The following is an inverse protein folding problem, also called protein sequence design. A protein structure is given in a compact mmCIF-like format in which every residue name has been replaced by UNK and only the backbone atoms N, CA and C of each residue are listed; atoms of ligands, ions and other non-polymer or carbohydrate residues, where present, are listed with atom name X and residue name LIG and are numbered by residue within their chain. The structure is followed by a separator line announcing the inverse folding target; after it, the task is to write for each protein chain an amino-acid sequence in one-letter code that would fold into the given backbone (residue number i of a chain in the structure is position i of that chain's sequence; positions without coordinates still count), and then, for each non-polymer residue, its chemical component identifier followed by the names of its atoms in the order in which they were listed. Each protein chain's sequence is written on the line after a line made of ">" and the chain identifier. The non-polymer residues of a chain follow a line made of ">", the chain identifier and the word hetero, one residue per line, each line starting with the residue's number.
data_IF_603836385947
#
_entry.id   IF_603836385947
#
_cell.length_a   1.000
_cell.length_b   1.000
_cell.length_c   1.000
_cell.angle_alpha   90.00
_cell.angle_beta   90.00
_cell.angle_gamma   90.00
#
_symmetry.space_group_name_H-M   'P 1'
#
loop_
_entity.id
_entity.type
_entity.pdbx_description
1 polymer ?
#
# COMPACT_ATOMS: atom_id res chain seq x y z
N UNK A 1 2.51 43.18 -16.66
CA UNK A 1 2.25 42.95 -15.25
C UNK A 1 1.31 43.99 -14.29
N UNK A 2 1.11 44.81 -14.92
CA UNK A 2 0.56 45.86 -14.16
C UNK A 2 -0.99 45.20 -14.47
N UNK A 3 -1.56 44.99 -15.53
CA UNK A 3 -3.03 44.03 -15.19
C UNK A 3 -3.12 43.26 -14.87
N UNK A 4 -2.20 42.15 -14.32
CA UNK A 4 -2.38 40.81 -14.47
C UNK A 4 -3.19 41.06 -12.40
N UNK A 5 -4.48 39.72 -12.48
CA UNK A 5 -4.53 39.93 -11.09
C UNK A 5 -3.76 38.88 -10.37
N UNK A 6 -2.94 39.26 -10.03
CA UNK A 6 -2.05 39.10 -9.40
C UNK A 6 -1.76 40.08 -8.10
N UNK A 7 -1.41 39.05 -6.41
CA UNK A 7 -1.31 40.04 -5.54
C UNK A 7 0.30 39.10 -4.98
N UNK A 8 1.12 39.13 -4.62
CA UNK A 8 1.90 38.77 -3.61
C UNK A 8 1.90 38.72 -1.89
N UNK A 9 2.07 38.07 -1.48
CA UNK A 9 2.05 38.50 0.18
C UNK A 9 3.80 38.61 1.04
N UNK A 10 3.27 39.12 1.64
CA UNK A 10 4.76 39.50 2.60
C UNK A 10 5.27 38.43 3.51
N UNK A 11 4.22 37.90 4.02
CA UNK A 11 4.25 36.99 5.17
C UNK A 11 3.98 35.57 4.61
N UNK A 12 4.78 34.19 5.19
CA UNK A 12 4.09 33.34 5.33
C UNK A 12 2.97 33.23 5.30
N UNK A 13 1.82 31.93 4.99
CA UNK A 13 0.48 31.45 5.28
C UNK A 13 1.02 30.75 7.10
N UNK A 14 0.12 30.53 7.65
CA UNK A 14 0.73 30.52 9.01
C UNK A 14 0.46 28.48 9.25
N UNK A 15 -0.46 27.81 8.02
CA UNK A 15 -0.96 26.42 8.12
C UNK A 15 0.46 25.84 6.69
N UNK A 16 1.33 26.71 6.25
CA UNK A 16 2.03 26.56 5.08
C UNK A 16 3.75 25.84 6.02
N UNK A 17 3.75 24.90 5.97
CA UNK A 17 4.49 24.20 6.97
C UNK A 17 5.53 23.70 5.74
N UNK A 18 5.84 23.45 4.46
CA UNK A 18 6.53 22.67 3.28
C UNK A 18 6.83 24.56 2.47
N UNK A 19 8.26 24.40 1.55
CA UNK A 19 8.60 25.39 0.88
C UNK A 19 7.82 25.72 -0.02
N UNK A 20 7.50 24.59 -0.87
CA UNK A 20 6.26 24.87 -2.00
C UNK A 20 5.26 25.70 -1.41
N UNK A 21 4.30 24.99 -0.83
CA UNK A 21 2.82 25.86 0.15
C UNK A 21 2.93 27.23 0.12
N UNK A 22 4.39 27.53 1.26
CA UNK A 22 4.63 28.89 1.57
C UNK A 22 4.90 29.55 0.22
N UNK A 23 5.99 29.35 -0.82
CA UNK A 23 6.14 30.09 -2.14
C UNK A 23 4.89 30.21 -3.20
N UNK A 24 4.36 29.23 -3.38
CA UNK A 24 3.00 29.19 -4.44
C UNK A 24 2.27 30.23 -3.86
N UNK A 25 1.69 30.45 -2.52
CA UNK A 25 0.42 31.39 -2.08
C UNK A 25 1.24 32.79 -1.89
N UNK A 26 2.79 32.51 -1.52
CA UNK A 26 2.87 34.15 -1.50
C UNK A 26 3.02 34.85 -2.98
N UNK A 27 4.02 33.77 -4.04
CA UNK A 27 3.74 34.44 -5.39
C UNK A 27 2.76 34.41 -6.04
N UNK A 28 1.33 33.92 -5.68
CA UNK A 28 0.49 34.82 -6.38
C UNK A 28 -0.32 33.64 -6.89
N UNK A 29 0.47 32.08 -6.69
CA UNK A 29 -0.27 30.90 -8.12
C UNK A 29 -1.17 30.34 -7.45
N UNK A 30 -1.83 30.18 -6.01
CA UNK A 30 -2.46 29.84 -5.27
C UNK A 30 -3.40 30.71 -4.20
N UNK A 31 -4.22 30.61 -4.18
CA UNK A 31 -5.26 30.83 -2.74
C UNK A 31 -6.29 29.52 -1.71
N UNK A 32 -5.82 29.57 -0.72
CA UNK A 32 -7.13 28.30 -0.18
C UNK A 32 -8.01 28.86 -0.16
N UNK A 33 -9.07 28.00 -0.16
CA UNK A 33 -10.66 28.08 0.19
C UNK A 33 -10.92 27.17 0.92
N UNK A 34 -10.16 25.92 1.18
CA UNK A 34 -10.86 25.65 2.60
C UNK A 34 -9.50 24.45 2.49
N UNK A 35 -9.80 23.51 3.87
CA UNK A 35 -8.77 22.77 4.04
C UNK A 35 -8.40 21.58 2.67
N UNK A 36 -7.49 21.57 2.02
CA UNK A 36 -7.07 20.78 0.66
C UNK A 36 -7.99 21.22 -0.66
N UNK A 37 -8.79 22.49 -0.28
CA UNK A 37 -9.35 23.07 -1.74
C UNK A 37 -8.10 24.77 -1.83
N UNK A 38 -7.75 24.67 -3.17
CA UNK A 38 -7.26 25.89 -3.89
C UNK A 38 -7.98 26.16 -4.87
N UNK A 39 -7.90 27.56 -5.11
CA UNK A 39 -8.04 28.40 -6.18
C UNK A 39 -6.55 28.90 -7.34
N UNK A 40 -6.63 28.37 -8.34
CA UNK A 40 -5.70 28.57 -9.04
C UNK A 40 -6.08 30.00 -9.63
N UNK A 41 -4.93 30.65 -9.37
CA UNK A 41 -4.85 32.28 -9.76
C UNK A 41 -3.60 32.47 -11.59
N UNK A 42 -3.71 33.92 -12.23
CA UNK A 42 -3.27 33.19 -13.24
C UNK A 42 -2.24 32.96 -13.62
N UNK A 43 -1.14 32.92 -12.78
CA UNK A 43 0.04 32.25 -12.75
C UNK A 43 0.45 31.26 -12.40
N UNK A 44 -0.95 30.69 -11.67
CA UNK A 44 -0.67 29.21 -11.34
C UNK A 44 -1.56 28.17 -12.37
N UNK A 45 -2.48 28.98 -13.12
CA UNK A 45 -3.13 28.49 -14.32
C UNK A 45 -2.16 27.98 -15.26
N UNK A 46 -1.69 29.05 -15.92
CA UNK A 46 0.03 29.28 -16.72
C UNK A 46 0.55 27.73 -16.54
N UNK A 47 1.07 28.13 -14.98
CA UNK A 47 1.97 26.84 -14.81
C UNK A 47 1.33 25.20 -14.76
N UNK A 48 -0.08 25.04 -14.23
CA UNK A 48 -0.84 24.31 -14.44
C UNK A 48 -0.96 23.70 -16.01
N UNK A 49 -1.54 24.23 -16.90
CA UNK A 49 -1.70 24.45 -18.09
C UNK A 49 -0.33 23.67 -18.80
N UNK A 50 1.19 24.85 -18.85
CA UNK A 50 2.46 24.08 -18.99
C UNK A 50 2.72 22.60 -18.95
N UNK A 51 2.56 22.12 -17.41
CA UNK A 51 2.20 20.58 -17.14
C UNK A 51 1.32 19.93 -18.02
N UNK A 52 -0.13 20.21 -17.88
CA UNK A 52 -0.79 18.93 -18.41
C UNK A 52 -0.42 19.17 -20.12
N UNK A 53 -0.04 20.40 -21.01
CA UNK A 53 0.72 20.21 -22.13
C UNK A 53 1.60 19.06 -21.99
N UNK A 54 2.73 19.29 -21.63
CA UNK A 54 3.50 18.38 -21.45
C UNK A 54 3.11 16.84 -21.47
N UNK A 55 2.14 16.89 -20.31
CA UNK A 55 1.65 15.73 -20.32
C UNK A 55 0.61 14.60 -21.37
N UNK A 56 0.23 15.69 -22.17
CA UNK A 56 -0.60 15.43 -23.38
C UNK A 56 0.48 15.28 -24.66
N UNK A 57 0.99 15.85 -24.98
CA UNK A 57 2.17 15.48 -25.91
C UNK A 57 2.99 14.31 -25.68
N UNK A 58 3.46 13.72 -24.64
CA UNK A 58 3.99 12.57 -24.49
C UNK A 58 3.33 11.16 -24.18
N UNK A 59 1.37 11.49 -23.80
CA UNK A 59 0.60 10.47 -24.30
C UNK A 59 0.18 10.31 -25.46
N UNK A 60 0.15 11.42 -25.92
CA UNK A 60 -0.48 11.53 -27.65
C UNK A 60 0.84 11.06 -28.27
N UNK A 61 2.00 10.83 -28.23
CA UNK A 61 3.16 10.55 -28.91
C UNK A 61 3.51 9.06 -28.59
N UNK A 62 2.77 8.54 -27.64
CA UNK A 62 2.40 7.03 -26.79
C UNK A 62 1.53 6.96 -27.74
N UNK A 63 1.25 7.37 -28.63
CA UNK A 63 -0.05 7.28 -29.02
C UNK A 63 -1.59 6.40 -27.79
N UNK A 64 -1.77 7.34 -27.18
CA UNK A 64 -2.77 7.62 -26.12
C UNK A 64 -4.06 8.32 -26.93
N UNK A 65 -5.07 8.28 -26.86
CA UNK A 65 -6.08 9.06 -26.92
C UNK A 65 -6.89 9.48 -25.71
N UNK A 66 -7.14 10.83 -25.92
CA UNK A 66 -7.36 11.90 -24.94
C UNK A 66 -9.10 11.46 -24.82
N UNK A 67 -9.53 11.23 -23.88
CA UNK A 67 -11.30 11.29 -23.39
C UNK A 67 -11.77 12.03 -22.02
N UNK A 68 -13.08 12.31 -22.05
CA UNK A 68 -13.07 13.17 -20.47
C UNK A 68 -14.34 12.56 -19.77
N UNK A 69 -14.41 12.53 -18.67
CA UNK A 69 -15.70 11.92 -17.88
C UNK A 69 -16.16 12.44 -17.11
N UNK A 70 -17.65 12.83 -17.00
CA UNK A 70 -18.01 13.21 -15.84
C UNK A 70 -17.44 13.15 -14.33
N UNK A 71 -17.34 14.40 -13.57
CA UNK A 71 -16.51 14.06 -12.53
C UNK A 71 -17.54 13.66 -11.33
N UNK A 72 -18.86 13.81 -11.54
CA UNK A 72 -20.78 13.02 -10.86
C UNK A 72 -20.44 12.02 -11.86
N UNK A 73 -20.17 10.58 -10.38
CA UNK A 73 -20.67 9.56 -10.79
C UNK A 73 -21.85 8.38 -9.83
N UNK A 74 -22.59 7.84 -10.75
CA UNK A 74 -23.37 7.34 -10.34
C UNK A 74 -22.85 5.91 -8.97
N UNK A 75 -23.49 5.66 -7.70
CA UNK A 75 -23.13 4.80 -7.34
C UNK A 75 -22.92 3.03 -7.81
N UNK A 76 -23.79 2.90 -8.69
CA UNK A 76 -24.06 1.39 -8.89
C UNK A 76 -22.45 0.77 -9.90
N UNK A 77 -22.03 1.36 -10.38
CA UNK A 77 -20.37 0.93 -10.99
C UNK A 77 -19.47 0.40 -9.77
N UNK A 78 -19.47 1.48 -8.76
CA UNK A 78 -18.71 1.23 -7.48
C UNK A 78 -19.17 0.57 -6.49
N UNK A 79 -19.99 -0.08 -6.72
CA UNK A 79 -20.75 -1.25 -5.66
C UNK A 79 -20.57 -2.26 -6.46
N UNK A 80 -20.65 -2.58 -7.65
CA UNK A 80 -20.18 -3.82 -8.82
C UNK A 80 -18.62 -4.34 -8.46
N UNK A 81 -17.77 -3.33 -7.73
CA UNK A 81 -16.20 -3.42 -8.00
C UNK A 81 -15.97 -3.16 -6.59
N UNK A 82 -16.60 -3.16 -5.44
CA UNK A 82 -16.81 -3.38 -4.04
C UNK A 82 -16.43 -1.90 -3.63
N UNK A 83 -15.97 -1.30 -4.40
CA UNK A 83 -14.90 0.02 -4.30
C UNK A 83 -16.12 1.71 -3.44
N UNK A 84 -17.39 1.15 -3.57
CA UNK A 84 -18.16 2.20 -2.76
C UNK A 84 -17.78 1.70 -1.16
N UNK A 85 -17.87 0.45 -0.63
CA UNK A 85 -17.77 0.42 0.39
C UNK A 85 -15.97 0.44 0.82
N UNK A 86 -14.93 0.02 0.19
CA UNK A 86 -13.79 -0.18 0.32
C UNK A 86 -13.07 1.31 0.45
N UNK A 87 -13.30 2.23 -0.02
CA UNK A 87 -13.14 3.69 -0.26
C UNK A 87 -13.45 4.39 1.30
N UNK A 88 -14.49 3.58 2.16
CA UNK A 88 -14.91 4.18 3.08
C UNK A 88 -15.09 5.76 3.21
N UNK A 89 -14.98 6.45 4.24
CA UNK A 89 -15.01 7.72 4.38
C UNK A 89 -13.74 8.24 3.15
N UNK A 90 -13.55 8.44 2.56
CA UNK A 90 -12.23 8.53 1.57
C UNK A 90 -13.65 9.50 0.54
N UNK A 91 -14.44 8.71 0.09
CA UNK A 91 -15.10 8.81 -0.79
C UNK A 91 -16.40 10.09 -0.34
N UNK A 92 -15.98 11.02 -1.00
CA UNK A 92 -17.51 11.89 -1.44
C UNK A 92 -18.61 11.25 -1.81
N UNK A 93 -19.80 11.21 -1.19
CA UNK A 93 -20.98 10.64 -1.26
C UNK A 93 -21.97 11.34 -1.21
N UNK A 94 -22.76 11.94 -2.53
CA UNK A 94 -24.23 13.11 -2.52
C UNK A 94 -25.33 12.09 -2.88
N UNK A 95 -26.36 12.75 -2.78
CA UNK A 95 -27.94 12.64 -2.88
C UNK A 95 -28.23 13.33 -3.97
N UNK A 96 -29.20 13.22 -5.19
CA UNK A 96 -29.37 14.00 -5.98
C UNK A 96 -30.76 14.15 -5.43
N UNK A 97 -31.83 15.08 -6.20
CA UNK A 97 -33.34 15.56 -5.57
C UNK A 97 -34.05 14.47 -5.19
N UNK A 98 -34.11 13.32 -5.77
CA UNK A 98 -35.09 12.29 -6.12
C UNK A 98 -34.53 11.17 -5.10
N UNK A 99 -32.78 11.42 -4.42
CA UNK A 99 -32.46 10.79 -3.13
C UNK A 99 -31.50 9.52 -3.45
N UNK A 100 -31.53 9.14 -5.41
CA UNK A 100 -29.79 8.56 -5.77
C UNK A 100 -28.69 8.70 -5.53
N UNK A 101 -28.05 8.06 -5.44
CA UNK A 101 -26.89 8.06 -4.69
C UNK A 101 -25.50 8.17 -6.13
N UNK A 102 -25.00 9.18 -5.53
CA UNK A 102 -23.82 9.68 -6.60
C UNK A 102 -22.51 9.90 -5.65
N UNK A 103 -21.32 9.87 -6.46
CA UNK A 103 -20.08 10.17 -5.76
C UNK A 103 -19.56 11.26 -6.80
N UNK A 104 -18.26 11.92 -5.69
CA UNK A 104 -17.18 12.86 -6.99
C UNK A 104 -16.37 11.75 -7.23
N UNK A 105 -15.76 11.66 -8.42
CA UNK A 105 -14.96 10.26 -8.85
C UNK A 105 -13.53 10.91 -7.97
N UNK A 106 -13.55 9.60 -7.67
CA UNK A 106 -11.91 9.63 -6.92
C UNK A 106 -11.16 9.03 -8.01
N UNK A 107 -11.38 8.22 -8.97
CA UNK A 107 -10.70 7.60 -10.09
C UNK A 107 -11.80 6.75 -11.09
N UNK A 108 -11.43 6.96 -12.16
CA UNK A 108 -12.44 6.78 -12.84
C UNK A 108 -12.43 5.52 -13.64
N UNK A 109 -11.63 4.23 -13.13
CA UNK A 109 -11.35 2.53 -13.55
C UNK A 109 -12.76 2.22 -14.63
N UNK A 110 -13.89 2.27 -13.41
CA UNK A 110 -15.46 2.08 -14.05
C UNK A 110 -15.75 2.81 -14.91
N UNK A 111 -15.34 3.82 -15.02
CA UNK A 111 -16.41 4.73 -16.06
C UNK A 111 -15.64 4.44 -17.53
N UNK A 112 -14.32 3.85 -17.82
CA UNK A 112 -13.36 3.63 -18.55
C UNK A 112 -13.60 2.17 -18.91
N UNK A 113 -13.93 1.80 -18.42
CA UNK A 113 -14.40 -0.18 -18.30
C UNK A 113 -15.65 -0.05 -19.16
N UNK A 114 -16.53 0.78 -18.83
CA UNK A 114 -18.03 0.62 -18.92
C UNK A 114 -18.11 1.09 -20.11
N UNK A 115 -17.23 2.42 -20.41
CA UNK A 115 -17.43 2.91 -22.02
C UNK A 115 -16.62 1.75 -22.97
N UNK A 116 -15.60 1.63 -23.00
CA UNK A 116 -14.68 0.73 -23.55
C UNK A 116 -15.48 -0.37 -24.22
N UNK A 117 -16.33 -1.00 -22.90
CA UNK A 117 -17.33 -2.44 -23.27
C UNK A 117 -18.94 -2.07 -23.67
N UNK A 118 -19.24 -0.93 -23.66
CA UNK A 118 -20.20 -0.42 -24.45
C UNK A 118 -20.01 0.01 -26.31
N UNK A 119 -18.21 0.72 -26.41
CA UNK A 119 -18.28 0.90 -27.82
C UNK A 119 -17.86 -0.31 -28.63
N UNK A 120 -16.78 -1.08 -27.93
CA UNK A 120 -16.11 -1.69 -28.73
C UNK A 120 -17.16 -3.25 -28.02
N UNK A 121 -17.25 -3.99 -29.35
CA UNK A 121 -17.18 -5.92 -29.64
C UNK A 121 -17.22 -6.49 -30.11
N UNK A 122 -15.59 -6.19 -30.70
CA UNK A 122 -14.73 -7.16 -30.88
C UNK A 122 -13.54 -7.18 -30.38
N UNK A 123 -12.78 -7.92 -30.56
CA UNK A 123 -11.36 -8.44 -30.18
C UNK A 123 -10.54 -7.44 -31.00
N UNK A 124 -10.31 -7.61 -32.08
CA UNK A 124 -10.15 -6.88 -33.31
C UNK A 124 -9.95 -5.36 -33.24
N UNK A 125 -10.99 -4.53 -32.63
CA UNK A 125 -10.76 -3.38 -31.80
C UNK A 125 -9.46 -3.37 -30.56
N UNK A 126 -8.94 -4.07 -30.18
CA UNK A 126 -7.94 -4.04 -28.86
C UNK A 126 -6.12 -4.50 -29.72
N UNK A 127 -5.38 -3.71 -29.21
CA UNK A 127 -4.95 -3.03 -28.14
C UNK A 127 -5.81 -1.55 -27.88
N UNK A 128 -6.14 -1.14 -27.17
CA UNK A 128 -6.56 0.33 -26.91
C UNK A 128 -5.82 0.49 -26.09
N UNK A 129 -5.48 1.87 -26.01
CA UNK A 129 -5.20 2.63 -24.44
C UNK A 129 -5.67 4.25 -24.51
N UNK A 130 -6.94 5.00 -24.24
CA UNK A 130 -7.29 5.92 -23.87
C UNK A 130 -6.64 6.35 -22.59
N UNK A 131 -6.57 8.05 -22.64
CA UNK A 131 -6.35 8.78 -20.66
C UNK A 131 -7.28 10.00 -20.73
N UNK A 132 -7.37 10.49 -19.86
CA UNK A 132 -7.99 11.77 -19.48
C UNK A 132 -7.16 13.06 -18.38
N UNK A 133 -6.87 14.13 -18.74
CA UNK A 133 -6.92 14.56 -17.38
C UNK A 133 -7.99 15.49 -17.17
N UNK A 134 -8.43 15.18 -15.67
CA UNK A 134 -9.61 15.26 -14.89
C UNK A 134 -9.48 15.87 -13.43
N UNK A 135 -9.94 16.46 -12.90
CA UNK A 135 -10.33 17.00 -11.62
C UNK A 135 -11.07 15.72 -10.99
N UNK A 136 -10.20 15.29 -9.63
CA UNK A 136 -10.31 14.40 -8.50
C UNK A 136 -10.83 14.73 -7.26
N UNK A 137 -11.33 13.80 -6.61
CA UNK A 137 -11.96 14.18 -5.55
C UNK A 137 -11.92 13.14 -4.46
N UNK A 138 -11.01 13.50 -2.97
CA UNK A 138 -10.48 12.81 -2.31
C UNK A 138 -11.10 13.20 -0.67
N UNK A 139 -11.84 12.20 -0.10
CA UNK A 139 -12.33 13.42 1.47
C UNK A 139 -10.71 13.13 2.46
N UNK A 140 -9.97 13.06 2.05
CA UNK A 140 -8.60 13.44 2.79
C UNK A 140 -8.94 14.02 3.95
N UNK A 141 -8.68 12.95 5.29
CA UNK A 141 -8.86 13.06 6.50
C UNK A 141 -8.00 14.60 7.07
N UNK A 142 -6.65 14.11 6.52
CA UNK A 142 -5.56 15.16 6.94
C UNK A 142 -5.13 15.98 5.39
N UNK A 143 -5.66 16.86 5.00
CA UNK A 143 -5.03 17.95 3.96
C UNK A 143 -3.71 18.35 4.40
N UNK A 144 -2.72 18.25 3.87
CA UNK A 144 -1.36 18.81 4.27
C UNK A 144 -0.68 19.14 2.93
N UNK A 145 0.68 19.98 2.92
CA UNK A 145 1.55 20.13 2.13
C UNK A 145 1.24 21.31 0.85
N UNK A 146 0.05 21.92 0.87
CA UNK A 146 -0.75 22.69 0.50
C UNK A 146 -1.43 21.80 -0.83
N UNK A 147 -1.07 21.99 -2.08
CA UNK A 147 -1.50 21.75 -3.56
C UNK A 147 -0.88 19.99 -3.82
N UNK A 148 0.52 19.19 -2.42
CA UNK A 148 0.19 17.78 -2.98
C UNK A 148 -0.68 16.93 -2.41
N UNK A 149 -1.09 17.70 -1.36
CA UNK A 149 -2.15 16.56 -0.49
C UNK A 149 -3.32 17.08 0.01
N UNK A 150 -4.11 17.50 -1.52
CA UNK A 150 -5.74 17.89 -1.29
C UNK A 150 -6.73 16.84 -1.22
N UNK A 151 -7.96 17.63 -1.41
CA UNK A 151 -9.20 17.22 -1.29
C UNK A 151 -9.76 17.69 -2.86
N UNK A 152 -9.15 18.15 -3.69
CA UNK A 152 -9.59 18.41 -4.93
C UNK A 152 -8.57 18.44 -5.76
N UNK A 153 -8.35 17.97 -6.52
CA UNK A 153 -6.78 17.62 -7.54
C UNK A 153 -7.32 17.49 -8.76
N UNK A 154 -6.11 18.08 -9.53
CA UNK A 154 -6.12 17.16 -10.94
C UNK A 154 -5.21 16.15 -11.53
N UNK A 155 -6.00 15.53 -12.02
CA UNK A 155 -4.97 14.01 -12.17
C UNK A 155 -5.42 13.35 -13.66
N UNK A 156 -3.87 13.53 -14.19
CA UNK A 156 -4.28 12.09 -15.66
C UNK A 156 -4.22 10.92 -15.46
N UNK A 157 -5.18 10.11 -15.77
CA UNK A 157 -5.11 8.69 -15.56
C UNK A 157 -5.70 8.07 -16.87
N UNK A 158 -4.54 7.11 -16.99
CA UNK A 158 -4.48 6.16 -18.26
C UNK A 158 -4.97 4.73 -18.35
N UNK A 159 -5.91 4.08 -19.20
CA UNK A 159 -6.27 2.88 -18.75
C UNK A 159 -5.90 2.42 -20.56
N UNK A 160 -4.97 1.07 -20.47
CA UNK A 160 -5.17 -0.09 -21.64
C UNK A 160 -5.96 -0.96 -21.33
N UNK A 161 -6.46 -1.76 -22.44
CA UNK A 161 -7.53 -3.33 -22.90
C UNK A 161 -7.02 -3.81 -23.50
N UNK A 162 -6.14 -4.86 -23.40
CA UNK A 162 -5.08 -5.72 -24.24
C UNK A 162 -6.15 -7.04 -24.46
N UNK A 163 -5.64 -7.76 -25.16
CA UNK A 163 -5.58 -9.16 -25.65
C UNK A 163 -5.10 -10.52 -24.48
N UNK A 164 -4.01 -10.14 -24.13
CA UNK A 164 -3.03 -10.84 -23.52
C UNK A 164 -2.58 -10.36 -22.35
N UNK A 165 -1.60 -10.99 -21.42
CA UNK A 165 -0.75 -10.46 -20.76
C UNK A 165 0.38 -9.86 -21.49
N UNK A 166 0.70 -10.76 -23.00
CA UNK A 166 1.96 -9.75 -23.37
C UNK A 166 1.73 -8.39 -24.17
N UNK A 167 0.26 -8.60 -24.50
CA UNK A 167 -0.21 -6.95 -24.97
C UNK A 167 -0.14 -6.65 -23.55
N UNK A 168 -0.51 -7.19 -22.76
CA UNK A 168 -0.66 -6.15 -21.35
C UNK A 168 0.48 -5.10 -20.84
N UNK A 169 1.53 -6.47 -20.84
CA UNK A 169 3.07 -6.26 -20.28
C UNK A 169 3.27 -4.76 -21.55
N UNK A 170 3.04 -4.90 -22.67
CA UNK A 170 3.72 -3.78 -23.97
C UNK A 170 2.96 -2.60 -23.44
N UNK A 171 1.92 -1.99 -23.27
CA UNK A 171 0.84 -1.54 -22.65
C UNK A 171 1.36 -0.38 -21.79
N UNK A 172 1.99 -1.32 -20.53
CA UNK A 172 2.59 -1.36 -19.84
C UNK A 172 3.78 -0.27 -19.71
N UNK A 173 4.86 -0.80 -20.57
CA UNK A 173 5.82 -0.47 -20.68
C UNK A 173 5.86 1.01 -21.44
N UNK A 174 4.85 1.07 -22.38
CA UNK A 174 4.40 2.13 -23.64
C UNK A 174 4.14 3.39 -22.49
N UNK A 175 3.28 3.11 -21.32
CA UNK A 175 3.30 3.92 -19.95
C UNK A 175 4.36 4.44 -19.30
N UNK A 176 4.69 3.26 -18.90
CA UNK A 176 6.20 3.69 -17.94
C UNK A 176 6.94 4.60 -18.68
N UNK A 177 7.69 4.41 -20.07
CA UNK A 177 8.16 4.96 -20.81
C UNK A 177 7.56 6.80 -21.52
N UNK A 178 6.18 7.18 -21.69
CA UNK A 178 5.79 8.14 -21.59
C UNK A 178 5.63 8.97 -20.28
N UNK A 179 5.77 8.34 -18.68
CA UNK A 179 5.81 8.90 -17.58
C UNK A 179 7.16 9.38 -17.53
N UNK A 180 8.52 8.94 -18.12
CA UNK A 180 9.51 8.94 -17.74
C UNK A 180 10.05 9.76 -18.83
N UNK A 181 9.53 9.88 -20.12
CA UNK A 181 9.79 11.35 -21.10
C UNK A 181 8.81 12.38 -20.01
N UNK A 182 7.66 12.55 -19.77
CA UNK A 182 7.08 13.89 -19.23
C UNK A 182 7.58 14.00 -17.96
N UNK A 183 8.60 13.65 -16.99
CA UNK A 183 8.88 13.72 -15.85
C UNK A 183 10.41 14.29 -16.38
N UNK A 184 11.05 13.81 -17.27
CA UNK A 184 12.41 14.22 -17.97
C UNK A 184 12.29 15.74 -18.07
N UNK A 185 10.91 15.89 -19.14
CA UNK A 185 11.08 17.44 -19.50
C UNK A 185 10.14 18.39 -18.63
N UNK A 186 9.59 17.98 -17.95
CA UNK A 186 9.57 18.78 -16.09
C UNK A 186 10.73 18.84 -15.69
N UNK A 187 11.93 18.38 -15.83
CA UNK A 187 13.34 18.54 -15.11
C UNK A 187 13.13 17.97 -13.78
N UNK A 188 12.27 16.86 -13.46
CA UNK A 188 12.24 16.32 -12.41
C UNK A 188 13.30 14.97 -12.28
N UNK A 189 14.24 15.34 -11.40
CA UNK A 189 14.79 14.23 -11.02
C UNK A 189 13.95 12.41 -10.31
N UNK A 190 14.20 11.44 -10.43
CA UNK A 190 13.46 10.33 -9.93
C UNK A 190 13.96 9.12 -10.08
N UNK A 191 13.35 8.18 -9.37
CA UNK A 191 13.49 6.83 -9.11
C UNK A 191 12.38 5.97 -9.45
N UNK A 192 12.16 5.09 -10.10
CA UNK A 192 11.06 4.16 -10.45
C UNK A 192 11.78 3.07 -9.72
N UNK A 193 10.65 2.98 -8.43
CA UNK A 193 10.70 1.96 -7.49
C UNK A 193 9.29 0.66 -7.66
N UNK A 194 9.79 -0.30 -6.87
CA UNK A 194 8.30 -1.29 -7.23
C UNK A 194 7.59 -0.79 -6.01
N UNK A 195 6.28 -1.11 -5.78
CA UNK A 195 5.37 -0.29 -4.81
C UNK A 195 4.51 -1.98 -4.81
N UNK A 196 3.65 -1.76 -3.74
CA UNK A 196 2.68 -2.29 -3.65
C UNK A 196 1.34 -1.94 -4.39
N UNK A 197 0.31 -2.89 -4.76
CA UNK A 197 -0.59 -2.20 -5.91
C UNK A 197 -2.21 -1.94 -5.01
N UNK A 198 -1.97 -2.12 -3.76
CA UNK A 198 -2.90 -1.88 -2.69
C UNK A 198 -4.59 -2.25 -2.81
N UNK A 199 -5.19 -1.33 -3.22
CA UNK A 199 -6.82 -1.02 -3.22
C UNK A 199 -6.44 -1.46 -4.66
N UNK A 200 -6.12 -0.99 -5.55
CA UNK A 200 -5.83 -1.02 -7.62
C UNK A 200 -6.09 -2.33 -7.57
N UNK A 201 -5.33 -3.10 -6.81
CA UNK A 201 -5.50 -4.36 -7.13
C UNK A 201 -4.04 -4.63 -7.89
N UNK A 202 -3.98 -5.83 -8.88
CA UNK A 202 -2.78 -6.18 -10.12
C UNK A 202 -1.47 -6.85 -9.29
N UNK A 203 -1.06 -7.53 -10.14
CA UNK A 203 0.43 -8.41 -9.36
C UNK A 203 1.66 -6.91 -9.61
N UNK A 204 1.84 -6.44 -10.32
CA UNK A 204 2.76 -5.09 -10.84
C UNK A 204 2.56 -4.04 -10.37
N UNK A 205 3.19 -3.19 -9.91
CA UNK A 205 3.27 -1.47 -9.22
C UNK A 205 4.22 -0.91 -9.42
N UNK A 206 4.77 0.70 -9.64
CA UNK A 206 5.41 1.44 -9.76
C UNK A 206 5.28 2.21 -9.32
N UNK A 207 5.94 2.90 -8.30
CA UNK A 207 6.37 4.48 -7.87
C UNK A 207 7.25 5.17 -9.18
N UNK A 208 7.13 6.31 -9.13
CA UNK A 208 8.44 7.17 -9.72
C UNK A 208 8.06 8.58 -8.48
N UNK A 209 9.00 8.23 -8.14
CA UNK A 209 9.84 8.97 -6.31
C UNK A 209 10.75 9.72 -6.54
N UNK A 210 10.28 11.17 -6.67
CA UNK A 210 11.21 12.12 -6.31
C UNK A 210 12.18 12.34 -5.49
N UNK A 211 13.23 12.78 -4.98
CA UNK A 211 13.65 12.26 -3.67
C UNK A 211 13.99 13.53 -3.06
N UNK A 212 13.28 14.42 -2.16
CA UNK A 212 12.88 15.03 -1.55
C UNK A 212 12.84 14.88 0.09
N UNK A 213 13.38 16.07 1.23
CA UNK A 213 13.34 16.14 2.60
C UNK A 213 12.37 16.14 3.05
N UNK A 214 11.23 16.65 2.36
CA UNK A 214 9.83 16.78 3.09
C UNK A 214 9.33 15.60 2.59
N UNK A 215 9.63 14.67 2.01
CA UNK A 215 8.61 13.63 1.40
C UNK A 215 8.44 12.73 2.48
N UNK A 216 7.58 11.83 2.39
CA UNK A 216 6.36 11.11 2.88
C UNK A 216 6.61 9.75 2.99
N UNK A 217 7.47 9.69 2.13
CA UNK A 217 7.11 8.09 1.62
C UNK A 217 8.88 7.72 1.79
N UNK A 218 9.48 6.51 1.99
CA UNK A 218 10.58 6.24 2.21
C UNK A 218 10.86 5.02 1.24
N UNK A 219 11.94 5.01 0.31
CA UNK A 219 12.19 3.68 -0.22
C UNK A 219 13.05 3.16 -0.25
N UNK A 220 14.24 2.43 -0.67
CA UNK A 220 15.33 1.52 -0.69
C UNK A 220 15.95 1.45 -1.89
N UNK A 221 17.39 1.77 -2.43
CA UNK A 221 18.26 1.91 -3.78
C UNK A 221 19.10 1.02 -3.19
N UNK A 222 19.32 0.29 -4.45
CA UNK A 222 20.90 -0.77 -3.90
C UNK A 222 21.55 0.14 -5.00
N UNK A 223 22.98 0.69 -4.96
CA UNK A 223 23.89 1.51 -5.80
C UNK A 223 24.67 0.72 -6.73
N UNK A 224 24.69 -0.86 -6.20
CA UNK A 224 25.30 -1.55 -6.81
C UNK A 224 24.69 -2.27 -7.79
N UNK A 225 23.28 -2.44 -7.93
CA UNK A 225 22.28 -3.19 -8.79
C UNK A 225 21.45 -2.78 -9.12
N UNK A 226 20.67 -1.74 -9.07
CA UNK A 226 20.22 -0.77 -9.01
C UNK A 226 18.51 -0.81 -8.66
N UNK A 227 18.19 -2.03 -8.06
CA UNK A 227 17.73 -2.25 -7.38
C UNK A 227 16.66 -1.40 -6.46
N UNK A 228 15.40 -1.08 -6.49
CA UNK A 228 14.97 -0.16 -5.82
C UNK A 228 13.31 -0.58 -5.78
N UNK A 229 12.90 -0.34 -4.06
CA UNK A 229 11.65 -0.63 -3.84
C UNK A 229 11.04 0.19 -2.56
N UNK A 230 9.62 0.71 -3.01
CA UNK A 230 9.28 1.65 -1.80
C UNK A 230 9.89 0.83 -0.37
N UNK A 231 9.60 1.09 1.12
CA UNK A 231 9.39 -0.07 1.89
C UNK A 231 8.62 -1.32 1.99
N UNK A 232 7.33 -1.24 1.65
CA UNK A 232 6.23 -1.93 1.81
C UNK A 232 6.39 -3.01 0.91
N UNK A 233 6.94 -2.84 -0.23
CA UNK A 233 7.64 -3.32 -1.66
C UNK A 233 8.75 -4.05 -1.28
N UNK A 234 9.44 -3.90 -0.68
CA UNK A 234 11.36 -4.38 -0.50
C UNK A 234 10.87 -5.96 -0.11
N UNK A 235 11.42 -6.50 -0.87
CA UNK A 235 12.27 -7.72 -0.74
C UNK A 235 13.63 -7.95 -0.07
N UNK A 236 13.59 -8.48 0.57
CA UNK A 236 15.22 -8.82 0.89
C UNK A 236 15.34 -10.54 0.42
N UNK A 237 16.52 -10.73 0.19
CA UNK A 237 16.95 -12.51 0.06
C UNK A 237 17.85 -13.04 1.54
N UNK A 238 17.36 -14.14 1.91
CA UNK A 238 17.36 -14.62 2.99
C UNK A 238 18.77 -15.46 3.00
N UNK A 239 19.65 -15.56 3.76
CA UNK A 239 20.93 -16.43 3.26
C UNK A 239 20.14 -17.77 3.70
N UNK A 240 20.67 -18.69 3.37
CA UNK A 240 20.20 -20.11 3.61
C UNK A 240 21.35 -20.28 5.05
N UNK A 241 21.13 -20.87 5.98
CA UNK A 241 21.41 -21.08 7.80
C UNK A 241 21.66 -22.70 6.97
N UNK A 242 22.84 -23.24 7.33
CA UNK A 242 23.31 -24.17 8.08
C UNK A 242 22.35 -25.29 8.80
N UNK A 243 22.03 -26.08 9.08
CA UNK A 243 20.95 -27.06 9.92
C UNK A 243 22.18 -26.93 10.96
N UNK A 244 22.05 -26.26 12.60
CA UNK A 244 22.75 -26.19 13.42
C UNK A 244 22.19 -27.81 14.02
N UNK A 245 23.20 -28.60 14.97
CA UNK A 245 22.40 -28.86 15.92
C UNK A 245 22.34 -28.57 17.01
N UNK A 246 20.91 -28.77 17.01
CA UNK A 246 19.41 -28.23 18.24
C UNK A 246 19.52 -29.27 19.47
N UNK A 247 19.28 -28.46 20.34
CA UNK A 247 18.95 -29.53 21.28
C UNK A 247 17.49 -29.69 20.92
N UNK A 248 17.18 -31.05 21.76
CA UNK A 248 15.90 -30.79 21.86
C UNK A 248 14.82 -30.15 22.32
N UNK A 249 13.90 -29.85 22.07
CA UNK A 249 12.71 -28.94 22.51
C UNK A 249 12.38 -29.03 23.99
N UNK A 250 12.15 -28.01 24.57
CA UNK A 250 12.10 -27.93 26.44
C UNK A 250 11.49 -26.68 26.30
N UNK A 251 10.50 -27.24 26.96
CA UNK A 251 9.66 -26.28 27.68
C UNK A 251 10.08 -25.71 29.07
N UNK A 252 10.01 -24.31 28.85
CA UNK A 252 10.37 -23.09 29.74
C UNK A 252 9.22 -22.62 30.93
N UNK A 253 9.68 -22.50 32.28
CA UNK A 253 8.86 -21.84 33.07
C UNK A 253 8.78 -20.27 33.03
N UNK A 254 8.08 -19.78 32.33
CA UNK A 254 7.96 -17.97 32.38
C UNK A 254 6.50 -17.17 32.44
N UNK A 255 6.19 -17.41 33.87
CA UNK A 255 5.71 -16.72 34.52
C UNK A 255 5.19 -14.97 33.96
N UNK A 256 3.93 -14.69 33.56
CA UNK A 256 3.37 -13.64 33.78
C UNK A 256 4.34 -13.11 32.24
N UNK A 257 5.04 -13.62 31.37
CA UNK A 257 5.39 -13.00 29.90
C UNK A 257 4.39 -13.06 28.87
N UNK A 258 3.51 -12.04 28.43
CA UNK A 258 2.39 -12.50 27.55
C UNK A 258 3.23 -11.60 26.19
N UNK A 259 4.04 -10.84 26.32
CA UNK A 259 5.04 -9.72 25.90
C UNK A 259 6.63 -10.20 25.44
N UNK A 260 6.89 -10.25 24.02
CA UNK A 260 8.39 -10.61 24.18
C UNK A 260 9.27 -10.11 24.66
N UNK A 261 9.21 -8.78 25.46
CA UNK A 261 10.02 -7.99 25.98
C UNK A 261 10.27 -8.59 27.64
N UNK A 262 8.90 -8.92 28.10
CA UNK A 262 9.03 -9.83 29.22
C UNK A 262 9.68 -11.36 29.12
N UNK A 263 9.21 -11.83 28.46
CA UNK A 263 9.30 -12.91 27.59
C UNK A 263 11.49 -13.23 27.60
N UNK A 264 12.29 -12.14 26.91
CA UNK A 264 13.52 -12.11 26.67
C UNK A 264 14.04 -11.58 28.48
N UNK A 265 13.47 -11.02 29.03
CA UNK A 265 14.24 -10.64 30.17
C UNK A 265 13.94 -11.82 30.98
N UNK A 266 13.08 -12.89 31.41
CA UNK A 266 12.74 -13.65 31.77
C UNK A 266 13.65 -14.97 31.72
N UNK A 267 13.74 -15.41 30.58
CA UNK A 267 14.66 -16.18 29.85
C UNK A 267 15.63 -16.12 30.11
N UNK A 268 16.24 -14.90 30.07
CA UNK A 268 18.09 -14.45 30.52
C UNK A 268 18.14 -14.38 31.95
N UNK A 269 17.44 -13.84 32.60
CA UNK A 269 17.55 -14.16 34.39
C UNK A 269 17.44 -15.40 34.55
N UNK A 270 16.84 -16.05 34.28
CA UNK A 270 16.14 -17.46 34.71
C UNK A 270 17.26 -18.71 33.87
N UNK A 271 17.26 -18.53 32.59
CA UNK A 271 18.09 -19.70 32.13
C UNK A 271 19.15 -19.60 31.23
N UNK A 272 19.90 -18.09 31.42
CA UNK A 272 20.47 -17.82 31.22
C UNK A 272 21.33 -17.98 29.63
N UNK A 273 20.37 -17.54 29.00
CA UNK A 273 19.86 -18.17 27.81
C UNK A 273 21.28 -16.96 26.60
N UNK A 274 21.26 -15.61 26.65
CA UNK A 274 22.07 -14.82 26.23
C UNK A 274 20.86 -14.52 24.99
N UNK A 275 19.50 -14.31 24.49
CA UNK A 275 18.75 -14.82 23.82
C UNK A 275 18.00 -12.89 23.52
N UNK A 276 18.01 -12.38 22.66
CA UNK A 276 17.02 -10.82 22.18
C UNK A 276 16.10 -11.34 21.81
N UNK A 277 15.25 -10.27 21.05
CA UNK A 277 13.92 -10.39 20.45
C UNK A 277 14.00 -11.12 19.32
N UNK A 278 15.06 -11.14 18.33
CA UNK A 278 14.84 -11.88 17.24
C UNK A 278 15.29 -12.96 17.45
N UNK A 279 15.45 -13.68 18.47
CA UNK A 279 15.69 -14.91 18.68
C UNK A 279 14.44 -15.75 18.94
N UNK A 280 13.50 -14.94 19.22
CA UNK A 280 12.14 -15.37 20.10
C UNK A 280 11.24 -15.36 18.48
N UNK A 281 10.29 -16.09 18.46
CA UNK A 281 9.03 -16.01 17.71
C UNK A 281 7.75 -16.02 17.73
N UNK A 282 7.14 -14.65 17.06
CA UNK A 282 5.77 -14.42 17.78
C UNK A 282 4.89 -15.53 16.68
N UNK A 283 3.72 -15.74 17.16
CA UNK A 283 2.78 -16.45 15.98
C UNK A 283 1.54 -15.31 16.23
N UNK A 284 1.38 -14.24 15.17
CA UNK A 284 0.55 -13.44 14.82
C UNK A 284 -0.96 -14.19 14.68
N UNK A 285 -1.85 -14.52 14.53
CA UNK A 285 -3.35 -14.85 14.78
C UNK A 285 -4.28 -14.23 14.27
N UNK A 286 -4.40 -14.76 13.20
CA UNK A 286 -5.81 -13.82 11.85
C UNK A 286 -6.77 -15.12 11.50
N UNK A 287 -7.64 -14.14 11.74
CA UNK A 287 -9.43 -14.77 10.69
C UNK A 287 -8.94 -14.51 9.04
N UNK A 288 -8.90 -15.65 8.51
CA UNK A 288 -8.68 -15.15 7.53
C UNK A 288 -10.43 -15.83 6.58
N UNK A 289 -11.26 -15.06 5.77
CA UNK A 289 -12.38 -15.42 5.62
C UNK A 289 -13.02 -16.69 6.67
N UNK A 290 -13.24 -16.38 7.67
CA UNK A 290 -13.72 -16.87 9.10
C UNK A 290 -13.10 -18.19 9.14
N UNK A 291 -11.57 -18.32 8.65
CA UNK A 291 -10.72 -19.87 8.97
C UNK A 291 -9.43 -18.91 10.06
N UNK A 292 -9.07 -19.68 11.09
CA UNK A 292 -7.70 -19.16 11.88
C UNK A 292 -6.67 -19.30 11.10
N UNK A 293 -5.69 -18.34 10.62
CA UNK A 293 -4.58 -18.82 10.77
C UNK A 293 -3.20 -18.09 11.55
N UNK A 294 -2.24 -18.61 11.39
CA UNK A 294 -1.13 -17.92 12.18
C UNK A 294 0.14 -17.79 11.34
N UNK A 295 0.55 -16.42 11.43
CA UNK A 295 1.45 -15.75 10.80
C UNK A 295 2.99 -15.66 11.60
N UNK A 296 3.92 -16.50 11.37
CA UNK A 296 5.23 -16.87 12.03
C UNK A 296 6.27 -15.38 11.45
N UNK A 297 6.32 -14.61 12.77
CA UNK A 297 7.47 -13.21 12.72
C UNK A 297 8.33 -13.47 13.35
N UNK A 298 9.93 -13.34 13.06
CA UNK A 298 11.13 -13.10 14.79
C UNK A 298 10.24 -11.79 15.55
N UNK A 299 10.62 -11.91 16.80
CA UNK A 299 9.99 -11.14 17.67
C UNK A 299 10.49 -9.67 17.83
N UNK A 300 10.90 -9.13 16.81
CA UNK A 300 12.02 -7.95 16.39
C UNK A 300 11.02 -7.69 15.23
N UNK A 301 10.14 -8.22 14.94
CA UNK A 301 8.86 -7.41 13.98
C UNK A 301 7.87 -7.87 14.09
N UNK A 302 7.10 -6.78 13.30
CA UNK A 302 5.63 -6.93 13.35
C UNK A 302 4.74 -7.70 11.97
N UNK A 303 4.08 -7.91 11.61
CA UNK A 303 2.52 -8.96 10.42
C UNK A 303 2.52 -7.46 10.16
N UNK A 304 2.66 -6.89 8.37
CA UNK A 304 2.18 -6.02 7.44
C UNK A 304 0.90 -6.77 7.11
N UNK A 305 0.14 -6.61 7.53
CA UNK A 305 -1.58 -7.20 6.98
C UNK A 305 -1.53 -7.01 6.11
N UNK A 306 -1.32 -5.45 4.84
CA UNK A 306 -1.62 -5.15 3.91
C UNK A 306 -0.60 -6.30 2.79
N UNK A 307 0.75 -6.16 3.19
CA UNK A 307 1.79 -7.12 2.36
C UNK A 307 1.56 -8.66 2.54
N UNK A 308 0.72 -8.77 3.66
CA UNK A 308 0.23 -10.03 3.74
C UNK A 308 -1.04 -10.77 2.82
N UNK A 309 -2.39 -9.60 2.84
CA UNK A 309 -3.20 -9.68 2.10
C UNK A 309 -2.98 -9.80 0.19
N UNK A 310 -1.89 -9.13 -0.15
CA UNK A 310 -1.66 -9.16 -1.24
C UNK A 310 -0.82 -10.58 -1.73
N UNK A 311 -0.11 -11.43 -0.67
CA UNK A 311 0.42 -12.33 -0.79
C UNK A 311 -0.59 -13.84 -0.45
N UNK A 312 -1.71 -13.52 -0.25
CA UNK A 312 -2.79 -14.56 -0.28
C UNK A 312 -3.97 -14.38 -0.87
N UNK A 313 -3.68 -14.37 -2.03
CA UNK A 313 -4.60 -14.89 -3.01
C UNK A 313 -6.03 -15.52 -2.95
N UNK A 314 -7.21 -14.53 -3.11
CA UNK A 314 -8.60 -15.64 -2.90
C UNK A 314 -8.68 -14.93 -1.01
N UNK A 315 -8.41 -14.79 -0.71
CA UNK A 315 -8.93 -14.33 0.89
C UNK A 315 -9.64 -13.03 0.63
N UNK A 316 -10.71 -12.64 0.90
CA UNK A 316 -11.59 -11.60 1.19
C UNK A 316 -11.66 -10.70 2.62
N UNK A 317 -11.56 -11.09 3.47
CA UNK A 317 -11.29 -10.64 4.50
C UNK A 317 -10.26 -11.48 5.65
N UNK A 318 -9.05 -10.06 5.86
CA UNK A 318 -8.21 -10.63 6.84
C UNK A 318 -8.28 -9.85 7.92
N UNK A 319 -8.22 -10.03 9.12
CA UNK A 319 -8.44 -9.60 10.51
C UNK A 319 -7.76 -10.07 11.30
N UNK A 320 -7.17 -9.64 12.56
CA UNK A 320 -6.50 -9.99 13.55
C UNK A 320 -7.16 -10.72 14.57
N UNK A 321 -6.98 -11.86 15.47
CA UNK A 321 -7.77 -12.26 16.52
C UNK A 321 -8.50 -11.28 17.24
N UNK A 322 -9.89 -11.42 17.47
CA UNK A 322 -9.81 -10.34 18.88
C UNK A 322 -10.11 -11.50 19.91
N UNK A 323 -10.67 -10.81 20.61
CA UNK A 323 -10.71 -12.03 22.30
C UNK A 323 -12.58 -12.50 22.23
N UNK A 324 -13.37 -12.74 21.12
CA UNK A 324 -14.01 -13.67 20.85
C UNK A 324 -13.67 -14.76 20.48
N UNK A 325 -12.66 -14.44 19.41
CA UNK A 325 -11.96 -15.04 18.35
C UNK A 325 -11.04 -16.62 19.50
N UNK A 326 -10.68 -15.77 20.37
CA UNK A 326 -9.40 -16.38 21.45
C UNK A 326 -10.88 -17.03 22.64
N UNK A 327 -11.99 -16.87 22.52
CA UNK A 327 -13.31 -17.20 23.37
C UNK A 327 -13.51 -18.71 23.01
N UNK A 328 -13.74 -18.58 21.38
CA UNK A 328 -13.82 -19.63 20.61
C UNK A 328 -13.05 -20.62 20.64
N UNK A 329 -11.90 -20.39 20.52
CA UNK A 329 -10.37 -21.05 20.36
C UNK A 329 -9.64 -21.60 21.64
N UNK A 330 -10.04 -21.78 22.65
CA UNK A 330 -9.84 -21.68 24.57
C UNK A 330 -8.57 -22.51 24.34
N UNK A 331 -7.76 -23.18 23.26
CA UNK A 331 -7.01 -24.32 23.21
C UNK A 331 -5.61 -23.07 22.75
N UNK A 332 -5.92 -22.05 22.26
CA UNK A 332 -4.49 -20.60 22.13
C UNK A 332 -5.07 -19.80 22.98
N UNK A 333 -3.79 -19.89 23.81
CA UNK A 333 -3.96 -19.22 24.89
C UNK A 333 -3.06 -17.81 24.41
N UNK A 334 -3.72 -17.02 24.52
CA UNK A 334 -3.28 -15.74 24.84
C UNK A 334 -2.07 -14.91 25.26
N UNK A 335 -1.20 -14.80 23.95
CA UNK A 335 0.61 -14.23 24.78
C UNK A 335 1.14 -15.31 24.77
N UNK A 336 0.81 -16.63 24.45
CA UNK A 336 1.54 -17.52 24.80
C UNK A 336 1.66 -18.73 23.60
N UNK A 337 1.02 -17.88 22.44
CA UNK A 337 0.86 -19.08 21.36
C UNK A 337 2.38 -19.38 20.88
N UNK A 338 1.97 -20.91 20.13
CA UNK A 338 2.99 -21.72 19.71
C UNK A 338 2.88 -22.35 18.59
N UNK A 339 3.83 -22.69 17.37
CA UNK A 339 3.20 -23.16 16.27
C UNK A 339 2.98 -24.92 16.50
N UNK A 340 4.08 -25.54 17.31
CA UNK A 340 3.88 -27.34 17.57
C UNK A 340 2.78 -27.93 17.54
N UNK A 341 1.50 -27.07 18.04
CA UNK A 341 0.16 -27.52 17.71
C UNK A 341 -0.67 -27.08 16.41
N UNK A 342 0.14 -26.69 15.51
CA UNK A 342 -1.16 -25.96 14.74
C UNK A 342 -1.72 -26.57 13.57
N UNK A 343 -1.20 -27.91 13.34
CA UNK A 343 -2.15 -28.60 12.79
C UNK A 343 -3.12 -29.36 13.55
N UNK A 344 -3.28 -29.72 14.73
CA UNK A 344 -3.93 -30.24 16.10
C UNK A 344 -5.11 -28.90 16.01
N UNK A 345 -4.64 -27.97 16.16
CA UNK A 345 -5.49 -27.02 16.22
C UNK A 345 -6.36 -25.63 14.84
N UNK A 346 -6.04 -27.02 13.60
CA UNK A 346 -6.68 -26.61 12.28
C UNK A 346 -6.12 -25.17 11.74
N UNK A 347 -4.86 -24.84 12.23
CA UNK A 347 -4.26 -23.55 11.93
C UNK A 347 -2.91 -23.66 10.60
N UNK A 348 -3.73 -23.27 9.61
CA UNK A 348 -2.78 -22.62 8.74
C UNK A 348 -1.24 -21.78 8.51
N UNK A 349 -0.43 -22.20 8.95
CA UNK A 349 0.87 -21.59 9.21
C UNK A 349 1.57 -21.08 8.30
N UNK A 350 1.66 -19.45 7.94
CA UNK A 350 2.62 -18.83 7.29
C UNK A 350 3.86 -18.43 7.82
N UNK A 351 5.48 -18.32 7.32
CA UNK A 351 6.13 -18.41 8.14
C UNK A 351 6.93 -17.02 7.15
N UNK A 352 7.58 -15.73 7.82
CA UNK A 352 8.78 -15.11 7.36
C UNK A 352 10.12 -15.39 6.94
N UNK A 353 10.37 -15.40 5.51
CA UNK A 353 11.28 -16.26 5.21
C UNK A 353 12.67 -15.91 5.87
N UNK A 354 12.84 -15.37 7.24
CA UNK A 354 13.77 -15.37 7.76
C UNK A 354 14.04 -16.22 8.80
N UNK A 355 12.67 -17.22 9.20
CA UNK A 355 12.75 -18.48 9.78
C UNK A 355 12.38 -19.49 8.86
N UNK A 356 13.77 -19.43 8.77
CA UNK A 356 14.55 -20.63 7.57
C UNK A 356 14.42 -21.88 8.41
N UNK A 357 14.43 -23.03 7.62
CA UNK A 357 14.89 -24.21 8.04
C UNK A 357 15.96 -24.52 8.62
N UNK A 358 16.21 -25.28 9.65
CA UNK A 358 17.79 -25.10 10.60
C UNK A 358 18.04 -24.26 12.01
N UNK A 359 16.99 -23.04 11.48
CA UNK A 359 16.99 -22.01 13.04
C UNK A 359 16.23 -22.59 14.00
N UNK A 360 16.85 -22.09 15.17
CA UNK A 360 15.45 -22.55 16.39
C UNK A 360 15.06 -21.10 16.90
N UNK A 361 14.15 -21.16 17.71
CA UNK A 361 13.53 -20.46 18.53
C UNK A 361 12.82 -20.42 19.61
N UNK A 362 13.17 -19.17 21.05
CA UNK A 362 11.55 -19.39 21.49
C UNK A 362 10.55 -18.77 21.44
N UNK A 363 9.52 -19.42 21.60
CA UNK A 363 7.88 -19.11 21.31
C UNK A 363 7.29 -19.73 22.47
N UNK A 364 5.77 -19.61 22.34
CA UNK A 364 4.86 -19.73 23.08
C UNK A 364 4.75 -21.24 23.32
N UNK A 365 4.62 -21.76 24.49
CA UNK A 365 3.82 -23.27 24.71
C UNK A 365 2.60 -23.93 24.67
N UNK A 366 1.74 -22.90 24.01
CA UNK A 366 0.05 -23.17 24.12
C UNK A 366 -0.31 -23.40 25.64
N UNK A 367 0.36 -22.74 26.78
CA UNK A 367 -0.22 -23.22 27.90
C UNK A 367 0.18 -21.74 28.44
N UNK A 368 -0.48 -21.13 29.26
CA UNK A 368 -0.29 -19.96 30.06
C UNK A 368 1.14 -20.21 31.26
N UNK A 369 1.81 -19.32 30.55
CA UNK A 369 2.86 -19.11 31.85
C UNK A 369 3.89 -20.04 30.87
N UNK A 370 4.02 -20.47 29.77
CA UNK A 370 5.07 -21.10 29.12
C UNK A 370 5.51 -21.02 28.03
N UNK A 371 6.85 -20.73 27.76
CA UNK A 371 7.49 -21.07 26.53
C UNK A 371 8.36 -22.41 26.24
N UNK A 372 8.40 -22.40 25.07
CA UNK A 372 9.58 -23.21 24.18
C UNK A 372 10.58 -22.94 24.04
N UNK A 373 11.57 -23.13 24.09
CA UNK A 373 12.84 -23.23 23.38
C UNK A 373 13.56 -23.72 22.67
N UNK A 374 14.44 -23.73 21.80
CA UNK A 374 14.85 -24.88 20.69
C UNK A 374 13.09 -25.64 19.21
N UNK A 375 12.63 -24.74 19.81
CA UNK A 375 11.70 -24.67 18.20
C UNK A 375 12.35 -24.86 16.90
N UNK A 376 12.31 -25.78 16.39
CA UNK A 376 12.86 -25.48 14.53
C UNK A 376 11.38 -25.83 13.62
N UNK A 377 11.31 -25.40 12.88
CA UNK A 377 10.25 -25.67 11.63
C UNK A 377 10.67 -26.82 10.88
N UNK A 378 10.12 -27.24 11.16
CA UNK A 378 10.66 -28.76 9.94
C UNK A 378 10.07 -28.19 8.66
N UNK A 379 9.99 -29.44 7.46
CA UNK A 379 9.84 -29.15 5.82
C UNK A 379 8.17 -29.72 5.87
N UNK A 380 7.71 -30.25 6.82
CA UNK A 380 6.45 -30.59 6.63
C UNK A 380 4.85 -29.39 6.89
N UNK A 381 5.61 -28.09 6.97
CA UNK A 381 4.59 -27.22 7.02
C UNK A 381 4.91 -26.69 5.18
N UNK A 382 3.73 -26.46 4.58
CA UNK A 382 3.36 -25.73 3.04
C UNK A 382 3.74 -24.27 3.23
N UNK A 383 5.19 -23.89 3.15
CA UNK A 383 5.49 -22.55 3.00
C UNK A 383 5.01 -22.26 1.45
N UNK A 384 4.09 -21.38 1.13
CA UNK A 384 4.33 -20.48 -0.27
C UNK A 384 5.33 -20.23 -0.63
N UNK A 385 6.02 -20.77 -1.86
CA UNK A 385 6.67 -20.32 -2.27
C UNK A 385 6.67 -18.80 -3.08
#
# INVERSE_FOLDING_TARGET
>A
MSTLFLRTLRDDPSDATVASHRLLVRAGYVRPIGAGIFSWLPLGVIALRNVERIIREEMDRAGFQEVHFPALLPREPYEKTNRWEEYGPTLFRLKDRKGSDYLLGPTHEEMFTLMVKSEYSSYKDLPLSIYQIQTKYRDEARPRSGIIRGREFVMKDSYSFDLDDAGLEKSYLKHRDAYIATFQRLGLRFNIVSAMAGAMGGSKSEEFLAPCSTGEDTYVLCQKCGYAANVEAMTTRVEKRDLPTVPAMEILDTPNTPTIESLVEVVNAKYNAGITAADTLKNVLLMADGKPISVLVPGDREVDIKRLEANLPGIQELRLFDDEDFARHKELVKGYVGPQDAKKFGLKLYADPRIVIGSSWVTGANQLNKHMRYVCLLYTSPSPR
#
